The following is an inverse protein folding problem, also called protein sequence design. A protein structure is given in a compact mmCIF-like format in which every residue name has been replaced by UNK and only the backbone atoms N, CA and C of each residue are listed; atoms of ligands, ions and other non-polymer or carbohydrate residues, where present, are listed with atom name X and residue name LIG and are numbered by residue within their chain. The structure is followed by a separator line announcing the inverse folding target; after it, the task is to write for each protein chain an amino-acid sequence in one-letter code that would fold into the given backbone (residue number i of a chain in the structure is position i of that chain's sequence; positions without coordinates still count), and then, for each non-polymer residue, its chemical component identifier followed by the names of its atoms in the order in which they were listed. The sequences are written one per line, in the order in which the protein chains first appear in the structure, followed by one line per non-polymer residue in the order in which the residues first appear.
data_IF_415358124786
#
_entry.id   IF_415358124786
#
_cell.length_a   1.000
_cell.length_b   1.000
_cell.length_c   1.000
_cell.angle_alpha   90.00
_cell.angle_beta   90.00
_cell.angle_gamma   90.00
#
_symmetry.space_group_name_H-M   'P 1'
#
loop_
_entity.id
_entity.type
_entity.pdbx_description
1 polymer ?
#
# COMPACT_ATOMS: atom_id res chain seq x y z
N UNK A 1 -4.32 9.18 -8.57
CA UNK A 1 -4.26 8.31 -7.35
C UNK A 1 -4.91 7.10 -7.52
N UNK A 2 -5.68 6.80 -8.69
CA UNK A 2 -6.20 4.93 -8.64
C UNK A 2 -4.35 3.92 -9.49
N UNK A 3 -3.43 4.61 -10.23
CA UNK A 3 -2.68 4.18 -10.02
C UNK A 3 -1.75 3.62 -9.22
N UNK A 4 -1.55 4.75 -7.99
CA UNK A 4 -0.64 4.48 -7.17
C UNK A 4 -1.27 2.96 -5.68
N UNK A 5 -2.69 3.48 -6.02
CA UNK A 5 -3.42 2.33 -5.16
C UNK A 5 -3.40 0.96 -5.81
N UNK A 6 -3.31 1.40 -7.42
CA UNK A 6 -3.09 -0.12 -8.01
C UNK A 6 -1.97 -0.98 -8.18
N UNK A 7 -0.92 -0.38 -8.08
CA UNK A 7 0.59 -0.52 -7.52
C UNK A 7 0.51 -1.21 -6.10
N UNK A 8 0.43 -0.52 -5.50
CA UNK A 8 0.31 -0.69 -4.41
C UNK A 8 -0.26 -1.96 -3.64
N UNK A 9 -1.78 -2.47 -4.12
CA UNK A 9 -2.40 -3.19 -4.00
C UNK A 9 -2.16 -4.99 -4.32
N UNK A 10 -1.57 -4.88 -5.44
CA UNK A 10 -0.53 -5.71 -6.53
C UNK A 10 0.66 -6.17 -5.59
N UNK A 11 1.19 -5.41 -5.35
CA UNK A 11 2.85 -5.67 -4.50
C UNK A 11 2.23 -6.04 -2.91
N UNK A 12 1.35 -5.40 -2.02
CA UNK A 12 0.96 -6.11 -1.19
C UNK A 12 0.24 -7.48 -1.57
N UNK A 13 -0.35 -7.48 -2.32
CA UNK A 13 -1.38 -9.12 -2.41
C UNK A 13 0.00 -10.29 -2.76
N UNK A 14 1.35 -9.88 -3.15
CA UNK A 14 2.20 -10.91 -3.45
C UNK A 14 3.27 -11.07 -2.18
N UNK A 15 3.64 -9.27 -1.82
CA UNK A 15 4.01 -9.42 -0.30
C UNK A 15 3.64 -10.45 0.65
N UNK A 16 2.45 -10.60 1.06
CA UNK A 16 1.65 -11.46 1.84
C UNK A 16 1.33 -12.55 1.45
N UNK A 17 0.94 -12.87 0.28
CA UNK A 17 0.71 -14.22 -0.23
C UNK A 17 1.53 -15.60 0.77
N UNK A 18 3.30 -15.11 0.84
CA UNK A 18 3.29 -16.29 1.59
C UNK A 18 3.55 -16.51 3.32
N UNK A 19 2.67 -15.90 3.76
CA UNK A 19 2.08 -15.71 4.88
C UNK A 19 0.39 -15.83 5.16
N UNK A 20 -0.03 -15.07 4.00
CA UNK A 20 -1.69 -15.28 3.89
C UNK A 20 -2.40 -15.30 2.86
N UNK A 21 -1.98 -16.85 2.77
CA UNK A 21 -2.10 -17.59 1.02
C UNK A 21 -3.67 -17.36 0.31
N UNK A 22 -4.80 -17.52 1.30
CA UNK A 22 -5.84 -17.94 0.81
C UNK A 22 -6.48 -16.21 0.79
N UNK A 23 -5.94 -15.40 1.99
CA UNK A 23 -6.66 -14.21 1.67
C UNK A 23 -5.58 -13.68 0.63
N UNK A 24 -4.67 -13.78 0.44
CA UNK A 24 -3.76 -13.11 -0.49
C UNK A 24 -4.51 -13.66 -2.17
N UNK A 25 -5.18 -15.08 -2.29
CA UNK A 25 -5.75 -15.47 -3.49
C UNK A 25 -7.13 -14.79 -3.31
N UNK A 26 -7.66 -14.67 -2.43
CA UNK A 26 -9.08 -13.89 -2.54
C UNK A 26 -9.07 -12.19 -2.94
N UNK A 27 -7.95 -11.75 -2.88
CA UNK A 27 -7.46 -10.12 -3.09
C UNK A 27 -7.49 -9.87 -4.37
N UNK A 28 -6.84 -11.24 -4.58
CA UNK A 28 -5.76 -11.09 -6.15
C UNK A 28 -7.17 -11.69 -7.61
N UNK A 29 -8.03 -12.35 -6.95
CA UNK A 29 -9.32 -12.56 -7.83
C UNK A 29 -10.02 -11.08 -8.00
N UNK A 30 -10.15 -10.54 -6.36
CA UNK A 30 -10.75 -8.94 -6.51
C UNK A 30 -9.81 -7.85 -7.54
N UNK A 31 -8.50 -7.80 -7.84
CA UNK A 31 -8.04 -6.70 -8.66
C UNK A 31 -8.51 -6.55 -9.61
N UNK A 32 -9.26 -5.78 -10.33
CA UNK A 32 -9.67 -5.70 -11.66
C UNK A 32 -8.46 -5.65 -12.52
N UNK A 33 -8.67 -5.73 -13.88
CA UNK A 33 -7.97 -5.51 -14.84
C UNK A 33 -6.29 -5.63 -14.87
N UNK A 34 -5.93 -6.78 -14.31
CA UNK A 34 -4.30 -7.28 -13.75
C UNK A 34 -3.66 -7.33 -14.58
N UNK A 35 -2.56 -7.07 -14.88
CA UNK A 35 -1.61 -6.62 -15.98
C UNK A 35 -0.97 -8.06 -16.23
N UNK A 36 -0.61 -8.63 -14.89
CA UNK A 36 -0.40 -10.29 -14.90
C UNK A 36 -1.72 -11.27 -15.13
N UNK A 37 -1.63 -11.97 -16.02
CA UNK A 37 -2.61 -12.78 -16.62
C UNK A 37 -2.93 -14.24 -16.28
N UNK A 38 -2.47 -14.43 -14.43
CA UNK A 38 -2.30 -15.82 -14.16
C UNK A 38 -3.47 -15.47 -13.09
N UNK A 39 -4.04 -16.99 -12.09
CA UNK A 39 -5.03 -17.38 -11.92
C UNK A 39 -4.63 -17.51 -10.45
N UNK A 40 -3.56 -17.53 -9.47
CA UNK A 40 -3.15 -17.22 -8.40
C UNK A 40 -1.92 -16.34 -8.20
N UNK A 41 -2.06 -15.73 -7.00
CA UNK A 41 -1.18 -14.35 -6.85
C UNK A 41 0.34 -15.64 -6.48
N UNK A 42 -0.08 -16.38 -5.98
CA UNK A 42 1.27 -17.62 -5.71
C UNK A 42 2.43 -18.26 -7.09
N UNK A 43 1.47 -17.94 -8.19
CA UNK A 43 1.89 -18.14 -9.34
C UNK A 43 2.92 -16.84 -10.10
N UNK A 44 3.13 -15.90 -9.42
CA UNK A 44 3.89 -14.41 -9.37
C UNK A 44 4.89 -14.32 -9.18
N UNK A 45 6.08 -13.91 -9.23
CA UNK A 45 7.16 -13.02 -8.70
C UNK A 45 6.96 -11.86 -7.69
N UNK A 46 7.75 -11.66 -6.85
CA UNK A 46 7.71 -11.22 -5.76
C UNK A 46 8.01 -9.64 -6.29
N UNK A 47 7.58 -8.62 -5.71
CA UNK A 47 7.54 -7.10 -6.36
C UNK A 47 8.53 -6.81 -6.21
N UNK A 48 9.60 -6.23 -7.55
CA UNK A 48 10.73 -5.68 -7.06
C UNK A 48 10.78 -4.10 -6.73
N UNK A 49 11.85 -3.37 -5.84
CA UNK A 49 12.03 -2.50 -5.47
C UNK A 49 11.89 -1.28 -6.20
N UNK A 50 11.06 -0.05 -5.93
CA UNK A 50 11.25 1.24 -6.94
C UNK A 50 12.44 2.11 -6.67
N UNK A 51 13.12 2.57 -7.49
CA UNK A 51 14.03 3.87 -6.75
C UNK A 51 12.85 5.18 -6.91
N UNK A 52 13.20 5.74 -6.00
CA UNK A 52 12.27 7.50 -6.39
C UNK A 52 13.64 8.07 -5.86
N UNK A 53 13.72 9.17 -6.72
CA UNK A 53 14.51 10.32 -6.80
C UNK A 53 14.29 11.31 -5.29
N UNK A 54 15.02 11.88 -4.82
CA UNK A 54 14.78 11.96 -3.38
C UNK A 54 13.61 11.82 -2.37
N UNK A 55 13.74 10.10 -2.31
CA UNK A 55 12.83 10.04 -1.67
C UNK A 55 13.00 9.83 0.06
N UNK A 56 14.05 9.92 0.24
CA UNK A 56 14.82 10.41 1.09
C UNK A 56 14.09 11.71 2.18
N UNK A 57 14.14 12.99 1.41
CA UNK A 57 14.31 14.29 1.36
C UNK A 57 12.24 14.00 1.33
N UNK A 58 11.27 13.32 0.72
CA UNK A 58 9.87 13.36 0.72
C UNK A 58 9.54 12.92 1.77
N UNK A 59 10.46 11.67 1.84
CA UNK A 59 9.42 11.36 3.14
C UNK A 59 9.42 11.84 4.53
N UNK A 60 10.86 12.48 4.83
CA UNK A 60 11.20 13.15 6.28
C UNK A 60 10.38 14.54 6.08
N UNK A 61 10.02 15.31 4.97
CA UNK A 61 8.86 16.05 4.85
C UNK A 61 7.90 15.76 5.24
N UNK A 62 7.07 14.40 4.77
CA UNK A 62 5.76 13.47 4.91
C UNK A 62 5.47 13.43 6.44
N UNK A 63 7.23 12.60 6.88
CA UNK A 63 6.61 12.42 8.52
C UNK A 63 6.51 13.62 9.72
N UNK A 64 6.99 14.90 9.06
CA UNK A 64 7.13 16.05 9.81
C UNK A 64 5.59 16.60 9.94
N UNK A 65 4.49 16.63 8.84
CA UNK A 65 3.47 16.60 8.20
C UNK A 65 2.41 15.78 9.06
N UNK A 66 2.63 14.29 9.29
CA UNK A 66 1.76 13.42 9.80
C UNK A 66 1.90 13.71 11.61
N UNK A 67 3.28 13.83 11.96
CA UNK A 67 3.26 14.58 13.73
C UNK A 67 2.01 15.89 13.20
N UNK A 68 1.93 16.81 12.77
CA UNK A 68 1.80 18.11 12.84
C UNK A 68 -0.03 17.46 12.92
N UNK A 69 -0.58 16.49 11.81
CA UNK A 69 -1.69 15.90 11.63
C UNK A 69 -2.21 15.00 12.79
N UNK A 70 -1.55 14.32 13.74
CA UNK A 70 -1.85 13.84 15.13
C UNK A 70 -2.42 14.80 15.47
N UNK A 71 -1.66 16.31 16.04
CA UNK A 71 -1.54 16.99 17.36
C UNK A 71 -3.05 17.51 16.78
N UNK A 72 -3.24 17.56 15.36
CA UNK A 72 -5.05 18.46 14.65
C UNK A 72 -6.02 17.74 15.42
N UNK A 73 -5.67 15.66 14.88
CA UNK A 73 -6.65 15.25 15.20
C UNK A 73 -6.92 15.06 16.69
N UNK A 74 -5.95 15.12 17.30
CA UNK A 74 -6.45 15.20 19.00
C UNK A 74 -6.83 16.64 19.48
N UNK A 75 -6.85 17.71 18.52
CA UNK A 75 -7.33 18.74 19.49
C UNK A 75 -8.78 18.62 18.71
N UNK A 76 -9.01 18.10 17.61
CA UNK A 76 -10.36 18.30 17.17
C UNK A 76 -11.31 17.22 17.95
N UNK A 77 -10.61 16.13 18.43
CA UNK A 77 -11.34 14.74 19.37
C UNK A 77 -11.46 15.43 20.51
N UNK A 78 -10.81 16.41 21.35
CA UNK A 78 -10.56 17.06 22.53
C UNK A 78 -12.21 17.99 22.11
N UNK A 79 -12.51 18.56 21.25
CA UNK A 79 -13.09 19.84 20.96
C UNK A 79 -14.56 19.38 20.51
N UNK A 80 -14.35 17.52 19.98
CA UNK A 80 -15.75 17.14 19.80
C UNK A 80 -16.51 16.25 21.25
N UNK A 81 -16.09 16.43 21.99
CA UNK A 81 -16.42 15.93 23.45
C UNK A 81 -16.56 16.95 24.77
#
# INVERSE_FOLDING_TARGET
MQTVLYETVVALAKLIAPILPHTADEVWEHIPNRRENVESVQLTDMPEPIAIDGEEALLAKWDAFMDVRDDILKALENAAQ
#
